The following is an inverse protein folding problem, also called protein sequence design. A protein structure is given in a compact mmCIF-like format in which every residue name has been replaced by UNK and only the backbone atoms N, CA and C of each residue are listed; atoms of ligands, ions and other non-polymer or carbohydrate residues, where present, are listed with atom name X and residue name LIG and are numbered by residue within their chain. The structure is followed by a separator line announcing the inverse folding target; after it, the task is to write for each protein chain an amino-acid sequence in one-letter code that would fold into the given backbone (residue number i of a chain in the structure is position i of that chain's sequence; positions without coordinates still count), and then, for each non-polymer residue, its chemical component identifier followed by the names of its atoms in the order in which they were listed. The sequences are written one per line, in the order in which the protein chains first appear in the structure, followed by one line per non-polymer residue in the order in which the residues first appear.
data_IF_762973500717
#
_entry.id   IF_762973500717
#
_cell.length_a   1.000
_cell.length_b   1.000
_cell.length_c   1.000
_cell.angle_alpha   90.00
_cell.angle_beta   90.00
_cell.angle_gamma   90.00
#
_symmetry.space_group_name_H-M   'P 1'
#
loop_
_entity.id
_entity.type
_entity.pdbx_description
1 polymer ?
#
# COMPACT_ATOMS: atom_id res chain seq x y z
N UNK A 1 -5.01 5.34 -34.09
CA UNK A 1 -3.81 6.07 -33.14
C UNK A 1 -3.47 5.34 -32.04
N UNK A 2 -2.53 5.47 -31.65
CA UNK A 2 -1.99 4.84 -29.76
C UNK A 2 -2.07 5.68 -28.67
N UNK A 3 -3.41 5.37 -28.10
CA UNK A 3 -3.61 6.02 -26.43
C UNK A 3 -2.35 5.88 -25.63
N UNK A 4 -2.30 7.67 -25.39
CA UNK A 4 -1.30 7.82 -24.65
C UNK A 4 -2.19 8.87 -23.38
N UNK A 5 -2.12 7.70 -22.06
CA UNK A 5 -2.96 8.08 -21.06
C UNK A 5 -2.22 9.45 -20.15
N UNK A 6 -2.85 9.74 -19.66
CA UNK A 6 -2.20 10.87 -18.29
C UNK A 6 -1.64 9.98 -17.40
N UNK A 7 -2.44 8.84 -17.27
CA UNK A 7 -1.53 7.84 -15.89
C UNK A 7 -1.80 6.41 -16.45
N UNK A 8 -0.72 5.81 -15.84
CA UNK A 8 -1.58 4.11 -15.96
C UNK A 8 -0.54 3.56 -14.76
N UNK A 9 -0.85 2.16 -13.83
CA UNK A 9 -1.12 1.69 -12.93
C UNK A 9 0.42 1.25 -13.06
N UNK A 10 1.23 1.09 -12.28
CA UNK A 10 2.66 0.43 -12.50
C UNK A 10 2.95 -0.60 -11.30
N UNK A 11 2.55 -1.80 -11.60
CA UNK A 11 2.55 -2.77 -10.59
C UNK A 11 3.63 -4.20 -10.89
N UNK A 12 4.08 -4.19 -9.94
CA UNK A 12 5.30 -4.72 -10.12
C UNK A 12 4.94 -6.59 -9.37
N UNK A 13 6.11 -7.72 -9.74
CA UNK A 13 5.45 -9.06 -9.27
C UNK A 13 5.83 -8.70 -7.36
N UNK A 14 6.76 -7.97 -6.87
CA UNK A 14 7.07 -7.33 -5.52
C UNK A 14 5.27 -6.54 -5.15
N UNK A 15 4.42 -6.54 -5.73
CA UNK A 15 3.22 -4.94 -5.16
C UNK A 15 2.02 -6.49 -5.02
N UNK A 16 2.40 -8.14 -6.04
CA UNK A 16 1.66 -9.15 -6.19
C UNK A 16 1.76 -9.62 -5.19
N UNK A 17 3.12 -10.20 -4.26
CA UNK A 17 3.51 -10.89 -3.35
C UNK A 17 2.99 -10.36 -1.69
N UNK A 18 2.91 -8.69 -2.04
CA UNK A 18 2.52 -8.36 -0.99
C UNK A 18 0.50 -8.65 -0.64
N UNK A 19 0.52 -8.52 -1.77
CA UNK A 19 -1.35 -8.55 -1.75
C UNK A 19 -1.56 -10.16 -1.12
N UNK A 20 -0.67 -10.98 -2.17
CA UNK A 20 -1.20 -12.72 -1.91
C UNK A 20 -0.91 -12.69 -0.19
N UNK A 21 0.25 -12.47 0.17
CA UNK A 21 0.30 -12.26 1.80
C UNK A 21 -0.53 -11.75 2.66
N UNK A 22 -1.40 -10.84 2.33
CA UNK A 22 -2.24 -10.27 3.12
C UNK A 22 -3.73 -11.12 2.95
N UNK A 23 -4.11 -11.50 1.88
CA UNK A 23 -5.15 -12.19 1.47
C UNK A 23 -4.96 -13.93 2.19
N UNK A 24 -4.24 -14.27 2.03
CA UNK A 24 -3.90 -16.11 3.23
C UNK A 24 -3.59 -15.76 4.25
N UNK A 25 -3.36 -14.40 5.05
CA UNK A 25 -3.07 -14.24 6.63
C UNK A 25 -4.62 -14.33 7.06
N UNK A 26 -4.46 -14.37 8.49
CA UNK A 26 -5.68 -14.45 9.30
C UNK A 26 -6.81 -13.22 8.98
N UNK A 27 -6.04 -11.89 8.67
CA UNK A 27 -6.19 -10.54 8.58
C UNK A 27 -6.88 -9.83 7.34
N UNK A 28 -8.09 -9.88 7.15
CA UNK A 28 -8.32 -9.05 5.50
C UNK A 28 -8.67 -7.56 6.02
N UNK A 29 -9.06 -7.26 7.57
CA UNK A 29 -9.00 -5.81 8.29
C UNK A 29 -8.51 -5.85 9.14
N UNK A 30 -8.02 -4.60 10.24
CA UNK A 30 -7.47 -3.66 11.02
C UNK A 30 -6.12 -4.88 11.62
N UNK A 31 -5.42 -5.40 10.68
CA UNK A 31 -4.61 -6.72 10.81
C UNK A 31 -3.22 -5.85 10.57
N UNK A 32 -2.21 -6.10 11.39
CA UNK A 32 -0.55 -5.54 11.04
C UNK A 32 0.03 -5.02 10.01
N UNK A 33 -0.45 -5.46 8.45
CA UNK A 33 -0.07 -5.00 7.20
C UNK A 33 -0.32 -3.63 7.25
N UNK A 34 -1.23 -2.79 8.36
CA UNK A 34 -1.66 -1.45 8.00
C UNK A 34 -0.60 -0.83 9.15
N UNK A 35 -0.24 -1.06 10.33
CA UNK A 35 0.74 -0.58 11.60
C UNK A 35 2.33 -0.64 10.50
N UNK A 36 2.33 -1.42 9.97
CA UNK A 36 3.74 -1.28 9.30
C UNK A 36 3.26 -0.38 8.06
N UNK A 37 2.77 -0.76 7.41
CA UNK A 37 2.34 0.95 6.44
C UNK A 37 2.54 2.18 6.65
N UNK A 38 1.73 2.24 7.88
CA UNK A 38 1.79 3.83 8.72
C UNK A 38 3.10 3.93 9.05
N UNK A 39 3.79 3.14 9.90
CA UNK A 39 4.86 3.53 10.39
C UNK A 39 6.25 3.37 9.05
N UNK A 40 6.00 2.74 7.98
CA UNK A 40 6.85 3.56 6.51
C UNK A 40 6.62 4.27 6.25
N UNK A 41 5.88 5.11 6.14
CA UNK A 41 4.98 6.40 5.52
C UNK A 41 5.53 7.49 6.57
N UNK A 42 5.75 7.38 8.12
CA UNK A 42 5.94 8.11 8.96
C UNK A 42 7.63 8.39 8.89
N UNK A 43 8.49 7.17 8.85
CA UNK A 43 9.56 6.91 9.02
C UNK A 43 10.61 7.89 7.19
N UNK A 44 9.30 7.48 6.40
CA UNK A 44 10.28 7.93 4.97
C UNK A 44 9.76 9.42 5.00
N UNK A 45 8.33 10.02 5.37
CA UNK A 45 8.35 11.62 6.13
C UNK A 45 8.93 12.33 6.84
N UNK A 46 9.45 11.53 7.83
CA UNK A 46 10.10 12.40 9.18
C UNK A 46 9.31 12.39 9.89
N UNK A 47 7.82 12.56 9.79
CA UNK A 47 7.31 12.51 10.96
C UNK A 47 6.91 11.78 11.67
N UNK A 48 6.30 12.08 13.02
CA UNK A 48 6.35 11.56 14.60
C UNK A 48 5.20 10.10 14.03
N UNK A 49 3.95 10.84 13.54
CA UNK A 49 2.96 10.05 13.07
C UNK A 49 2.83 9.79 11.90
N UNK A 50 2.22 8.79 10.86
CA UNK A 50 0.76 8.53 9.97
C UNK A 50 -0.31 7.86 10.36
N UNK A 51 -1.42 8.25 9.50
CA UNK A 51 -2.56 7.29 9.63
C UNK A 51 -2.87 7.01 8.48
N UNK A 52 -3.50 5.48 7.71
CA UNK A 52 -4.31 5.38 6.92
C UNK A 52 -5.39 5.49 6.64
N UNK A 53 -6.05 5.78 5.35
CA UNK A 53 -7.24 6.22 5.40
C UNK A 53 -7.63 5.36 4.46
N UNK A 54 -9.33 5.31 3.84
CA UNK A 54 -9.70 4.55 2.57
C UNK A 54 -9.77 6.05 1.19
N UNK A 55 -9.37 7.26 1.85
CA UNK A 55 -9.02 7.75 0.44
C UNK A 55 -8.97 9.21 1.64
N UNK A 56 -7.72 10.65 0.53
CA UNK A 56 -7.96 11.53 1.07
C UNK A 56 -8.76 12.44 0.78
#
# INVERSE_FOLDING_TARGET
MKSIPYGRQDITQADLLAVQEVLTSDWLTQGPAIEQFEKKVADYCGTKYAVALTSA
#
